data_IF_669258982765
#
_entry.id   IF_669258982765
#
_cell.length_a   1.000
_cell.length_b   1.000
_cell.length_c   1.000
_cell.angle_alpha   90.00
_cell.angle_beta   90.00
_cell.angle_gamma   90.00
#
_symmetry.space_group_name_H-M   'P 1'
#
loop_
_entity.id
_entity.type
_entity.pdbx_description
1 polymer ?
#
# COMPACT_ATOMS: atom_id res chain seq x y z
N UNK A 1 11.25 -18.73 -42.17
CA UNK A 1 11.95 -18.80 -40.98
C UNK A 1 12.16 -17.82 -39.62
N UNK A 2 12.74 -16.89 -40.02
CA UNK A 2 13.08 -15.40 -39.46
C UNK A 2 11.33 -14.27 -39.34
N UNK A 3 11.03 -14.46 -40.53
CA UNK A 3 9.53 -14.14 -40.28
C UNK A 3 8.12 -14.73 -39.10
N UNK A 4 9.05 -15.89 -38.81
CA UNK A 4 7.83 -17.36 -38.29
C UNK A 4 8.22 -16.69 -36.47
N UNK A 5 9.80 -16.47 -36.45
CA UNK A 5 10.13 -16.26 -35.16
C UNK A 5 9.85 -15.01 -34.64
N UNK A 6 10.12 -13.74 -35.70
CA UNK A 6 9.30 -12.43 -35.18
C UNK A 6 8.03 -12.91 -35.06
N UNK A 7 7.41 -13.41 -35.51
CA UNK A 7 5.82 -13.65 -35.38
C UNK A 7 5.53 -14.27 -34.42
N UNK A 8 6.35 -15.07 -33.82
CA UNK A 8 6.17 -16.11 -32.35
C UNK A 8 6.93 -15.10 -31.48
N UNK A 9 7.84 -14.27 -31.95
CA UNK A 9 8.19 -12.96 -30.56
C UNK A 9 6.93 -11.92 -30.48
N UNK A 10 6.18 -11.34 -31.61
CA UNK A 10 5.11 -10.93 -31.08
C UNK A 10 3.87 -11.39 -30.65
N UNK A 11 3.72 -12.51 -30.93
CA UNK A 11 2.62 -13.63 -30.19
C UNK A 11 2.78 -14.21 -28.76
N UNK A 12 4.20 -13.82 -28.64
CA UNK A 12 4.42 -13.37 -26.81
C UNK A 12 4.81 -11.99 -26.60
N UNK A 13 4.07 -11.14 -27.28
CA UNK A 13 3.94 -9.84 -26.90
C UNK A 13 1.99 -9.62 -26.63
N UNK A 14 2.31 -9.12 -24.94
CA UNK A 14 0.86 -9.19 -24.27
C UNK A 14 0.23 -10.31 -23.84
N UNK A 15 0.78 -11.10 -23.41
CA UNK A 15 0.35 -12.16 -21.89
C UNK A 15 -0.56 -11.04 -21.16
N UNK A 16 -1.50 -10.55 -21.51
CA UNK A 16 -1.68 -9.60 -19.67
C UNK A 16 -1.81 -10.42 -18.59
N UNK A 17 -0.92 -10.03 -17.50
CA UNK A 17 -0.58 -10.72 -16.35
C UNK A 17 -1.77 -10.32 -15.42
N UNK A 18 -2.87 -11.25 -15.58
CA UNK A 18 -3.93 -11.63 -14.83
C UNK A 18 -3.70 -11.85 -13.23
N UNK A 19 -2.53 -12.13 -12.92
CA UNK A 19 -2.32 -12.07 -11.35
C UNK A 19 -2.31 -10.79 -10.84
N UNK A 20 -1.49 -10.24 -11.45
CA UNK A 20 -2.30 -8.27 -10.95
C UNK A 20 -3.28 -7.87 -10.83
N UNK A 21 -4.41 -8.43 -11.97
CA UNK A 21 -5.38 -8.07 -11.76
C UNK A 21 -6.58 -8.61 -10.64
N UNK A 22 -6.42 -10.09 -10.22
CA UNK A 22 -6.91 -10.96 -9.51
C UNK A 22 -6.63 -10.64 -7.94
N UNK A 23 -5.19 -9.96 -7.88
CA UNK A 23 -5.03 -9.60 -6.82
C UNK A 23 -5.27 -8.59 -6.25
N UNK A 24 -5.55 -7.65 -7.37
CA UNK A 24 -6.43 -6.18 -6.90
C UNK A 24 -8.16 -6.46 -6.43
N UNK A 25 -8.50 -7.56 -7.07
CA UNK A 25 -10.07 -7.77 -7.16
C UNK A 25 -10.04 -8.01 -5.46
N UNK A 26 -9.10 -9.33 -5.41
CA UNK A 26 -9.13 -10.21 -3.88
C UNK A 26 -8.78 -8.96 -2.96
N UNK A 27 -7.84 -8.57 -3.34
CA UNK A 27 -7.34 -7.25 -2.23
C UNK A 27 -8.60 -5.92 -1.66
N UNK A 28 -9.46 -5.42 -3.20
CA UNK A 28 -10.87 -4.66 -2.87
C UNK A 28 -11.60 -5.70 -2.27
N UNK A 29 -11.73 -6.65 -1.98
CA UNK A 29 -13.43 -7.77 -1.15
C UNK A 29 -12.74 -7.89 0.11
N UNK A 30 -11.09 -7.77 0.18
CA UNK A 30 -10.76 -8.26 1.46
C UNK A 30 -11.07 -6.70 2.26
N UNK A 31 -11.06 -5.55 1.80
CA UNK A 31 -10.88 -4.41 2.59
C UNK A 31 -12.44 -3.94 2.79
N UNK A 32 -13.56 -4.25 2.53
CA UNK A 32 -14.70 -4.49 2.93
C UNK A 32 -14.92 -5.27 4.22
N UNK A 33 -13.90 -6.45 4.33
CA UNK A 33 -14.32 -7.47 5.41
C UNK A 33 -13.03 -6.67 7.05
N UNK A 34 -12.49 -6.10 6.11
CA UNK A 34 -11.46 -5.05 6.93
C UNK A 34 -12.52 -4.00 7.57
N UNK A 35 -13.06 -3.16 7.00
CA UNK A 35 -13.39 -2.22 7.66
C UNK A 35 -15.05 -2.28 8.24
N UNK A 36 -15.32 -3.66 7.92
CA UNK A 36 -16.46 -4.47 8.53
C UNK A 36 -15.90 -4.76 10.21
N UNK A 37 -15.02 -5.85 10.17
CA UNK A 37 -14.17 -5.74 11.02
C UNK A 37 -13.51 -4.64 12.42
N UNK A 38 -13.30 -3.28 11.29
CA UNK A 38 -12.94 -2.65 12.24
C UNK A 38 -13.70 -2.00 13.19
N UNK A 39 -15.08 -2.23 12.72
CA UNK A 39 -15.78 -1.34 14.00
C UNK A 39 -15.51 -2.06 15.58
N UNK A 40 -15.13 -3.28 15.75
CA UNK A 40 -14.78 -4.36 16.59
C UNK A 40 -13.00 -4.09 17.51
N UNK A 41 -12.67 -3.37 16.95
CA UNK A 41 -11.60 -3.29 17.00
C UNK A 41 -11.32 -1.72 17.73
N UNK A 42 -10.07 -2.24 18.83
CA UNK A 42 -9.93 -1.01 19.99
C UNK A 42 -8.64 -1.51 20.27
N UNK A 43 -7.20 -0.35 19.77
CA UNK A 43 -6.39 -0.35 19.29
C UNK A 43 -5.43 0.83 18.93
N UNK A 44 -4.01 0.57 18.51
CA UNK A 44 -2.69 1.89 18.27
C UNK A 44 -3.24 2.08 16.56
N UNK A 45 -3.84 1.75 16.16
CA UNK A 45 -4.29 1.77 14.76
C UNK A 45 -5.51 3.22 14.18
N UNK A 46 -5.52 3.26 15.42
CA UNK A 46 -6.79 4.66 15.98
C UNK A 46 -8.19 4.25 15.61
N UNK A 47 -8.65 5.34 15.71
CA UNK A 47 -10.30 5.49 16.25
C UNK A 47 -11.09 5.88 14.45
N UNK A 48 -11.68 4.49 14.56
CA UNK A 48 -12.83 3.79 13.37
C UNK A 48 -13.92 5.15 13.33
N UNK A 49 -14.83 5.54 12.04
CA UNK A 49 -16.24 6.26 12.56
C UNK A 49 -17.00 5.70 13.47
N UNK A 50 -16.96 4.49 13.46
CA UNK A 50 -18.35 3.92 14.03
C UNK A 50 -17.73 2.73 14.61
N UNK A 51 -17.64 2.55 16.31
CA UNK A 51 -16.94 1.67 17.07
C UNK A 51 -18.06 0.94 17.94
N UNK A 52 -18.26 -0.53 18.14
CA UNK A 52 -18.97 -0.68 19.42
C UNK A 52 -18.42 -1.11 20.51
N UNK A 53 -19.17 -1.17 21.72
CA UNK A 53 -18.87 -0.94 23.39
C UNK A 53 -18.60 -2.63 23.05
N UNK A 54 -18.26 -3.52 22.43
CA UNK A 54 -18.15 -5.26 22.83
C UNK A 54 -16.97 -4.94 21.44
N UNK A 55 -15.56 -5.72 21.87
CA UNK A 55 -14.43 -5.60 21.53
C UNK A 55 -14.41 -6.98 20.74
N UNK A 56 -13.44 -7.28 19.99
CA UNK A 56 -13.24 -8.68 19.32
C UNK A 56 -11.79 -8.96 19.27
N UNK A 57 -11.38 -9.72 20.51
CA UNK A 57 -9.64 -10.10 20.03
C UNK A 57 -9.58 -10.55 18.29
N UNK A 58 -10.04 -11.78 17.82
CA UNK A 58 -10.32 -12.25 16.55
C UNK A 58 -10.15 -11.20 15.27
N UNK A 59 -11.20 -10.16 15.78
CA UNK A 59 -11.15 -9.12 14.67
C UNK A 59 -10.03 -8.49 14.81
N UNK A 60 -9.56 -8.06 15.99
CA UNK A 60 -8.21 -7.44 16.11
C UNK A 60 -6.89 -7.78 15.36
N UNK A 61 -6.86 -9.26 15.74
CA UNK A 61 -5.65 -10.30 14.95
C UNK A 61 -5.52 -10.01 13.67
N UNK A 62 -7.53 -9.70 12.54
CA UNK A 62 -7.60 -10.14 11.98
C UNK A 62 -6.75 -9.00 11.12
N UNK A 63 -7.58 -7.36 11.64
CA UNK A 63 -7.11 -6.18 11.39
C UNK A 63 -5.71 -5.78 11.55
N UNK A 64 -4.88 -6.44 12.53
CA UNK A 64 -3.65 -6.46 12.49
C UNK A 64 -2.84 -7.14 11.67
N UNK A 65 -3.17 -8.54 11.20
CA UNK A 65 -2.29 -9.12 9.94
C UNK A 65 -2.69 -8.19 8.47
N UNK A 66 -4.19 -8.13 8.11
CA UNK A 66 -4.52 -7.59 6.99
C UNK A 66 -3.40 -6.04 7.07
N UNK A 67 -3.90 -5.19 8.24
CA UNK A 67 -3.22 -4.02 7.81
C UNK A 67 -1.38 -4.44 7.56
N UNK A 68 -1.00 -4.93 8.15
CA UNK A 68 0.43 -5.40 8.04
C UNK A 68 1.10 -5.45 6.39
N UNK A 69 0.04 -5.66 5.72
CA UNK A 69 0.78 -5.95 3.93
C UNK A 69 -0.20 -5.36 3.30
N UNK A 70 -1.43 -5.24 3.37
CA UNK A 70 -2.63 -4.82 2.23
C UNK A 70 -2.39 -3.78 1.97
N UNK A 71 -2.07 -2.69 2.26
CA UNK A 71 -2.09 -1.28 1.10
C UNK A 71 -0.50 -1.54 0.56
N UNK A 72 1.02 -1.98 1.36
CA UNK A 72 1.40 -1.71 0.90
C UNK A 72 1.31 -2.82 -1.01
N UNK A 73 0.95 -4.20 -0.63
CA UNK A 73 0.38 -4.75 -1.65
C UNK A 73 -0.36 -3.54 -2.89
N UNK A 74 -1.12 -3.10 -2.53
CA UNK A 74 -1.97 -2.26 -3.31
C UNK A 74 -1.01 -0.84 -4.35
N UNK A 75 0.22 -0.24 -3.10
CA UNK A 75 0.98 0.56 -3.95
C UNK A 75 2.06 -0.31 -4.65
N UNK A 76 2.13 -1.79 -4.33
CA UNK A 76 2.94 -1.98 -5.75
C UNK A 76 2.24 -2.44 -6.62
N UNK A 77 0.85 -2.88 -6.89
CA UNK A 77 -0.07 -3.11 -7.89
C UNK A 77 0.17 -2.02 -8.93
N UNK A 78 -0.29 -0.85 -8.01
CA UNK A 78 -0.59 0.31 -8.84
C UNK A 78 0.39 0.68 -9.68
N UNK A 79 1.73 0.33 -9.13
CA UNK A 79 3.45 0.66 -9.39
C UNK A 79 3.46 -0.47 -10.67
N UNK A 80 2.78 -1.08 -11.14
CA UNK A 80 3.14 -2.47 -11.51
C UNK A 80 2.04 -1.65 -12.99
N UNK A 81 0.92 -1.49 -12.37
CA UNK A 81 0.02 -0.96 -13.46
C UNK A 81 0.48 0.61 -14.13
N UNK A 82 1.27 1.04 -13.65
CA UNK A 82 1.82 2.29 -14.43
C UNK A 82 2.81 1.90 -15.25
N UNK A 83 3.30 0.52 -15.35
CA UNK A 83 4.26 0.10 -16.44
C UNK A 83 3.90 -0.04 -17.57
N UNK A 84 2.73 -0.88 -17.27
CA UNK A 84 1.58 -1.30 -18.31
C UNK A 84 0.95 0.03 -19.24
N UNK A 85 0.31 1.01 -18.13
CA UNK A 85 -0.37 2.15 -18.63
C UNK A 85 0.66 3.27 -19.42
N UNK A 86 2.00 3.24 -19.13
CA UNK A 86 3.02 4.16 -19.74
C UNK A 86 3.71 3.26 -21.31
N UNK A 87 2.81 2.17 -21.60
CA UNK A 87 3.39 1.52 -22.80
C UNK A 87 2.29 2.30 -24.09
N UNK A 88 1.28 2.69 -23.50
CA UNK A 88 0.42 3.15 -24.74
C UNK A 88 -0.09 3.81 -24.59
N UNK A 89 0.53 5.01 -23.41
CA UNK A 89 0.27 6.24 -22.95
C UNK A 89 1.47 7.62 -23.01
N UNK A 90 0.89 8.74 -23.58
CA UNK A 90 1.66 9.79 -23.50
C UNK A 90 1.85 10.10 -21.94
N UNK A 91 2.78 10.80 -21.39
CA UNK A 91 2.69 11.17 -20.42
C UNK A 91 1.32 12.06 -19.88
N UNK A 92 1.43 13.20 -20.86
CA UNK A 92 0.08 14.28 -20.89
C UNK A 92 -1.27 13.09 -20.34
N UNK A 93 -1.30 12.17 -21.15
CA UNK A 93 -2.90 11.04 -21.24
C UNK A 93 -2.35 10.38 -19.72
N UNK A 94 -1.56 9.84 -19.34
CA UNK A 94 -1.43 9.57 -18.16
C UNK A 94 -1.62 10.32 -16.85
N UNK A 95 -1.12 11.61 -17.06
CA UNK A 95 -1.55 12.34 -15.99
C UNK A 95 -3.31 12.75 -16.24
N UNK A 96 -3.53 13.16 -17.17
CA UNK A 96 -4.94 13.16 -17.36
C UNK A 96 -6.04 12.11 -16.99
N UNK A 97 -5.60 10.61 -17.00
CA UNK A 97 -5.85 9.89 -16.56
C UNK A 97 -6.01 9.34 -14.88
N UNK A 98 -5.00 9.75 -14.89
CA UNK A 98 -4.88 9.76 -13.17
C UNK A 98 -5.58 11.09 -12.31
N UNK A 99 -5.86 12.21 -13.09
CA UNK A 99 -6.69 13.28 -12.63
C UNK A 99 -7.97 12.98 -12.68
N UNK A 100 -8.42 12.21 -13.63
CA UNK A 100 -9.85 11.94 -13.73
C UNK A 100 -10.41 10.65 -13.58
N UNK A 101 -9.37 9.73 -12.56
CA UNK A 101 -9.95 8.65 -12.40
C UNK A 101 -9.98 8.07 -10.24
N UNK A 102 -8.56 9.45 -10.16
CA UNK A 102 -8.13 9.74 -8.82
C UNK A 102 -8.33 11.07 -8.03
N UNK A 103 -8.44 12.37 -8.98
CA UNK A 103 -8.31 13.67 -8.24
C UNK A 103 -9.75 13.75 -8.02
N UNK A 104 -10.45 13.77 -9.53
CA UNK A 104 -11.93 14.02 -9.11
C UNK A 104 -12.71 13.21 -8.01
N UNK A 105 -12.48 11.85 -7.94
CA UNK A 105 -13.34 10.96 -7.28
C UNK A 105 -12.88 11.61 -5.92
N UNK A 106 -11.77 11.35 -5.64
CA UNK A 106 -10.95 11.91 -4.51
C UNK A 106 -11.93 13.56 -3.85
N UNK A 107 -11.77 14.74 -4.59
CA UNK A 107 -12.70 15.61 -4.35
C UNK A 107 -13.86 15.40 -4.24
N UNK A 108 -14.39 14.59 -5.10
CA UNK A 108 -15.85 14.64 -4.77
C UNK A 108 -16.40 13.87 -3.51
N UNK A 109 -15.74 12.45 -3.20
CA UNK A 109 -15.41 11.48 -2.19
C UNK A 109 -15.42 12.48 -0.76
N UNK A 110 -13.97 13.45 -0.74
CA UNK A 110 -14.02 14.20 0.31
C UNK A 110 -15.13 15.26 0.95
N UNK A 111 -15.97 15.93 -0.51
CA UNK A 111 -16.75 16.58 0.07
C UNK A 111 -18.21 16.21 0.37
N UNK A 112 -18.69 14.56 -0.19
CA UNK A 112 -19.64 14.29 -0.24
C UNK A 112 -20.23 12.98 0.58
N UNK A 113 -18.65 12.00 0.33
CA UNK A 113 -18.51 10.69 0.66
C UNK A 113 -18.14 10.80 2.75
N UNK A 114 -17.60 11.80 3.01
CA UNK A 114 -16.57 11.84 4.47
C UNK A 114 -17.44 12.88 5.13
N UNK A 115 -18.04 13.47 4.72
CA UNK A 115 -18.76 14.75 6.05
C UNK A 115 -19.88 13.88 6.88
N UNK A 116 -20.89 12.86 5.58
CA UNK A 116 -21.66 11.87 6.98
C UNK A 116 -20.97 10.93 7.79
N UNK A 117 -19.79 10.43 6.95
CA UNK A 117 -18.91 9.77 8.17
C UNK A 117 -18.65 10.69 9.66
N UNK A 118 -17.89 11.88 9.09
CA UNK A 118 -17.69 12.55 10.20
C UNK A 118 -18.46 12.90 10.97
N UNK A 119 -19.96 13.18 10.41
CA UNK A 119 -20.90 13.55 11.22
C UNK A 119 -21.74 12.02 12.37
N UNK A 120 -21.64 10.84 11.57
CA UNK A 120 -21.68 9.70 12.32
C UNK A 120 -20.66 9.06 13.34
N UNK A 121 -19.78 10.04 13.59
CA UNK A 121 -18.75 9.74 14.35
C UNK A 121 -19.21 10.84 15.20
N UNK A 122 -18.98 11.81 14.75
CA UNK A 122 -19.83 12.85 16.15
C UNK A 122 -21.21 12.21 16.90
N UNK A 123 -21.87 11.61 16.41
CA UNK A 123 -23.56 11.10 16.90
C UNK A 123 -23.21 10.99 17.81
N UNK A 124 -22.44 9.20 17.50
CA UNK A 124 -21.89 8.13 18.26
C UNK A 124 -20.82 8.28 19.49
N UNK A 125 -19.81 9.49 19.25
CA UNK A 125 -19.18 10.08 21.01
C UNK A 125 -20.08 10.66 21.38
N UNK A 126 -21.49 11.03 21.08
CA UNK A 126 -22.05 12.13 21.70
C UNK A 126 -21.85 13.80 22.04
N UNK A 127 -20.93 13.88 20.80
CA UNK A 127 -19.97 15.25 20.92
C UNK A 127 -21.06 16.64 19.89
N UNK A 128 -22.23 16.23 19.84
CA UNK A 128 -22.94 17.01 18.49
C UNK A 128 -24.44 16.61 18.98
N UNK A 129 -25.33 17.52 18.92
CA UNK A 129 -27.01 17.15 18.64
C UNK A 129 -27.55 17.73 17.49
N UNK A 130 -26.80 18.19 16.76
CA UNK A 130 -27.27 19.36 15.26
C UNK A 130 -27.51 18.52 14.29
N UNK A 131 -28.45 18.44 13.60
CA UNK A 131 -28.81 18.21 12.03
C UNK A 131 -27.22 18.06 11.26
N UNK A 132 -27.74 17.05 10.36
CA UNK A 132 -26.43 16.74 9.37
C UNK A 132 -26.00 18.45 8.45
N UNK A 133 -27.54 18.72 8.33
CA UNK A 133 -27.01 20.01 7.52
C UNK A 133 -26.05 21.63 8.23
N UNK A 134 -26.62 21.41 9.69
CA UNK A 134 -25.70 22.33 10.42
C UNK A 134 -24.91 21.53 10.79
N UNK A 135 -24.47 21.06 10.67
CA UNK A 135 -22.73 19.98 10.93
C UNK A 135 -21.90 20.82 9.62
N UNK A 136 -22.65 20.04 8.17
CA UNK A 136 -22.20 20.44 7.06
C UNK A 136 -20.76 21.66 6.93
N UNK A 137 -21.41 22.69 6.98
CA UNK A 137 -20.55 24.18 7.25
C UNK A 137 -19.11 23.82 8.20
N UNK A 138 -19.76 22.95 9.48
CA UNK A 138 -18.44 22.97 10.54
C UNK A 138 -17.95 21.82 10.08
N UNK A 139 -17.71 20.97 9.11
CA UNK A 139 -16.70 20.15 8.31
C UNK A 139 -15.50 20.70 7.73
N UNK A 140 -16.11 22.06 7.51
CA UNK A 140 -14.40 22.81 7.03
C UNK A 140 -13.65 23.30 8.43
N UNK A 141 -14.21 23.40 9.47
CA UNK A 141 -13.36 23.87 10.22
C UNK A 141 -12.48 22.97 10.83
N UNK A 142 -11.32 23.34 10.60
CA UNK A 142 -9.68 22.97 11.34
C UNK A 142 -9.66 21.43 10.24
N UNK A 143 -8.24 21.05 10.47
CA UNK A 143 -7.69 19.93 9.80
C UNK A 143 -8.08 18.55 11.39
N UNK A 144 -8.46 17.43 11.15
CA UNK A 144 -8.05 16.51 12.47
C UNK A 144 -6.63 16.04 12.65
N UNK A 145 -6.10 15.97 13.93
CA UNK A 145 -6.99 15.70 15.02
C UNK A 145 -8.14 16.91 15.72
N UNK A 146 -7.35 18.25 15.57
CA UNK A 146 -8.12 19.39 16.13
C UNK A 146 -9.40 19.74 15.58
N UNK A 147 -9.95 19.59 14.14
CA UNK A 147 -10.54 20.16 13.40
C UNK A 147 -11.97 18.92 12.94
N UNK A 148 -12.43 19.16 11.89
CA UNK A 148 -13.60 18.02 11.55
C UNK A 148 -13.03 17.70 9.87
N UNK A 149 -12.01 18.27 9.41
CA UNK A 149 -11.88 18.09 7.94
C UNK A 149 -11.13 16.60 7.82
N UNK A 150 -11.16 16.27 7.27
CA UNK A 150 -10.63 15.09 6.52
C UNK A 150 -10.74 14.39 5.30
N UNK A 151 -9.79 13.68 4.87
CA UNK A 151 -10.34 12.72 3.73
C UNK A 151 -10.67 11.09 4.22
N UNK A 152 -10.51 10.96 5.25
CA UNK A 152 -10.81 9.44 5.89
C UNK A 152 -10.10 7.86 5.34
N UNK A 153 -10.84 7.59 4.64
CA UNK A 153 -10.44 6.17 4.21
C UNK A 153 -9.96 6.57 2.64
N UNK A 154 -10.28 7.66 1.96
CA UNK A 154 -9.89 8.05 0.50
C UNK A 154 -8.36 8.63 0.21
N UNK A 155 -7.67 8.51 1.68
CA UNK A 155 -6.30 8.74 1.17
C UNK A 155 -5.26 7.98 0.37
N UNK A 156 -5.90 6.85 0.24
CA UNK A 156 -5.25 6.04 -0.92
C UNK A 156 -4.88 6.68 -2.27
N UNK A 157 -6.28 7.24 -2.59
CA UNK A 157 -6.29 7.97 -3.48
C UNK A 157 -5.91 9.41 -4.25
N UNK A 158 -5.31 10.41 -2.67
CA UNK A 158 -4.73 11.14 -3.12
C UNK A 158 -3.45 10.64 -2.86
N UNK A 159 -2.74 9.80 -2.09
CA UNK A 159 -1.82 9.39 -2.22
C UNK A 159 -1.19 8.58 -3.45
N UNK A 160 -1.77 7.92 -4.41
CA UNK A 160 -1.64 7.38 -5.93
C UNK A 160 -1.51 8.75 -6.37
N UNK A 161 -2.28 9.26 -6.72
CA UNK A 161 -2.57 10.49 -7.52
C UNK A 161 -1.20 11.04 -7.39
N UNK A 162 -0.75 11.34 -6.18
CA UNK A 162 0.75 12.10 -5.98
C UNK A 162 1.97 11.45 -6.22
N UNK A 163 1.87 10.06 -6.19
CA UNK A 163 3.17 9.38 -6.51
C UNK A 163 3.32 8.95 -8.04
N UNK A 164 2.02 8.98 -8.92
CA UNK A 164 1.92 8.99 -10.08
C UNK A 164 2.48 9.99 -11.07
N UNK A 165 2.57 11.25 -10.32
CA UNK A 165 2.86 12.64 -10.56
C UNK A 165 4.65 12.58 -10.03
N UNK A 166 4.79 12.50 -9.06
CA UNK A 166 6.11 12.90 -8.70
C UNK A 166 6.94 11.51 -9.04
N UNK A 167 6.50 10.43 -9.46
CA UNK A 167 7.71 9.63 -9.63
C UNK A 167 7.68 9.62 -11.29
N UNK A 168 6.89 9.96 -11.89
CA UNK A 168 6.62 10.46 -13.78
C UNK A 168 7.51 10.43 -14.51
N UNK A 169 8.64 11.37 -13.70
CA UNK A 169 10.48 11.55 -14.74
C UNK A 169 10.92 9.89 -14.11
N UNK A 170 11.08 9.84 -13.30
CA UNK A 170 11.98 8.42 -13.09
C UNK A 170 11.24 6.97 -13.49
N UNK A 171 9.95 7.29 -13.75
CA UNK A 171 9.08 5.88 -14.68
C UNK A 171 9.95 6.33 -15.86
N UNK A 172 9.77 7.37 -16.66
CA UNK A 172 9.93 7.94 -18.04
C UNK A 172 11.48 6.97 -18.26
N UNK A 173 12.32 7.94 -17.00
CA UNK A 173 13.64 7.78 -16.93
C UNK A 173 14.06 6.24 -17.04
N UNK A 174 13.78 5.03 -16.52
CA UNK A 174 13.85 3.85 -16.37
C UNK A 174 12.80 2.90 -17.57
N UNK A 175 11.71 3.66 -18.40
CA UNK A 175 11.38 2.80 -19.24
C UNK A 175 12.40 3.18 -21.01
N UNK A 176 13.78 3.58 -20.79
CA UNK A 176 13.94 4.11 -21.84
C UNK A 176 14.73 2.37 -22.51
N UNK A 177 14.77 2.39 -23.38
CA UNK A 177 15.48 0.59 -23.58
C UNK A 177 16.98 0.71 -23.12
N UNK A 178 17.51 1.31 -23.08
CA UNK A 178 18.77 1.31 -22.61
C UNK A 178 18.82 1.82 -21.18
N UNK A 179 18.30 1.83 -20.15
CA UNK A 179 18.24 2.86 -18.60
C UNK A 179 18.99 1.83 -18.26
N UNK A 180 20.35 2.32 -17.44
CA UNK A 180 21.19 1.56 -17.13
C UNK A 180 20.91 0.90 -16.03
N UNK A 181 20.00 1.93 -14.64
CA UNK A 181 19.64 1.58 -13.66
C UNK A 181 18.46 0.33 -13.78
N UNK A 182 17.62 0.58 -15.01
CA UNK A 182 16.86 -1.06 -14.81
C UNK A 182 17.41 -2.16 -15.15
N UNK A 183 18.65 -1.87 -15.62
CA UNK A 183 19.28 -3.52 -16.03
C UNK A 183 20.23 -3.95 -15.27
N UNK A 184 20.50 -2.76 -14.73
CA UNK A 184 21.70 -3.50 -13.12
C UNK A 184 20.58 -4.27 -11.93
N UNK A 185 20.16 -3.17 -11.76
CA UNK A 185 18.42 -3.82 -11.03
C UNK A 185 18.55 -5.41 -11.34
N UNK A 186 17.98 -5.51 -12.66
CA UNK A 186 17.54 -6.57 -12.93
C UNK A 186 18.31 -7.54 -12.69
N UNK A 187 19.41 -7.17 -13.25
CA UNK A 187 20.98 -8.42 -12.77
C UNK A 187 21.11 -8.47 -11.60
N UNK A 188 20.96 -7.75 -10.58
CA UNK A 188 21.10 -7.86 -9.39
C UNK A 188 20.29 -8.54 -8.91
N UNK A 189 18.99 -8.56 -9.03
CA UNK A 189 18.30 -9.54 -8.11
C UNK A 189 17.94 -10.86 -9.14
N UNK A 190 18.53 -11.44 -10.02
CA UNK A 190 19.18 -12.59 -10.14
C UNK A 190 19.76 -13.27 -9.39
N UNK A 191 20.48 -12.45 -8.52
CA UNK A 191 21.62 -13.09 -7.34
C UNK A 191 20.42 -13.81 -6.33
N UNK A 192 20.86 -14.89 -5.70
CA UNK A 192 19.98 -15.58 -4.32
C UNK A 192 19.67 -14.85 -3.47
N UNK A 193 18.09 -14.71 -3.02
CA UNK A 193 18.14 -14.03 -1.86
C UNK A 193 17.90 -12.37 -2.33
N UNK A 194 18.33 -11.59 -3.30
CA UNK A 194 18.49 -10.28 -2.90
C UNK A 194 16.89 -9.74 -3.59
N UNK A 195 15.59 -10.61 -4.00
CA UNK A 195 14.74 -10.13 -3.88
C UNK A 195 14.43 -10.45 -2.45
N UNK A 196 14.81 -11.00 -1.52
CA UNK A 196 14.00 -10.85 -0.21
C UNK A 196 14.47 -9.53 0.41
N UNK A 197 16.07 -9.41 0.26
CA UNK A 197 17.34 -8.10 0.94
C UNK A 197 16.05 -6.69 0.19
N UNK A 198 15.62 -6.79 -1.13
CA UNK A 198 14.83 -5.15 -1.35
C UNK A 198 13.50 -4.91 0.15
N UNK A 199 14.07 -5.56 1.57
CA UNK A 199 12.89 -5.39 2.31
C UNK A 199 13.56 -4.16 3.27
N UNK A 200 15.52 -4.18 3.04
CA UNK A 200 15.76 -3.70 3.71
C UNK A 200 15.67 -2.10 3.38
N UNK A 201 15.61 -1.28 2.65
CA UNK A 201 15.14 0.18 2.41
C UNK A 201 13.66 0.03 3.28
N UNK A 202 12.74 -0.66 3.12
CA UNK A 202 11.43 -0.74 3.73
C UNK A 202 12.13 -0.77 5.48
N UNK A 203 12.38 -1.59 5.55
CA UNK A 203 12.68 -1.44 7.04
C UNK A 203 13.31 -0.51 7.61
N UNK A 204 14.59 0.38 6.90
CA UNK A 204 15.26 1.46 6.68
C UNK A 204 14.37 2.69 7.26
N UNK A 205 13.30 3.24 6.47
CA UNK A 205 12.30 3.76 6.08
C UNK A 205 11.19 3.67 7.53
N UNK A 206 10.66 2.40 7.96
CA UNK A 206 10.17 2.09 9.12
C UNK A 206 10.94 2.41 10.57
N UNK A 207 11.92 2.25 10.49
CA UNK A 207 13.01 1.97 11.66
C UNK A 207 13.12 3.56 12.05
N UNK A 208 13.14 4.26 10.85
CA UNK A 208 13.99 5.72 10.72
C UNK A 208 12.98 6.84 11.13
N UNK A 209 11.52 6.62 9.99
CA UNK A 209 11.06 7.82 9.90
C UNK A 209 9.50 7.01 11.04
N UNK A 210 9.11 5.80 10.94
CA UNK A 210 7.93 6.10 12.14
C UNK A 210 8.32 6.51 13.69
N UNK A 211 9.59 6.47 14.54
CA UNK A 211 9.30 6.93 15.74
C UNK A 211 8.43 8.45 15.77
N UNK A 212 8.56 9.31 14.86
CA UNK A 212 8.27 10.29 14.78
C UNK A 212 6.92 10.36 13.93
N UNK A 213 7.04 9.82 13.04
CA UNK A 213 5.35 9.80 11.99
C UNK A 213 4.91 8.96 12.22
N UNK A 214 3.37 8.65 13.25
CA UNK A 214 3.27 7.79 13.18
C UNK A 214 1.78 7.09 11.79
N UNK A 215 1.89 7.70 11.05
CA UNK A 215 1.15 7.71 9.90
C UNK A 215 0.03 7.88 10.14
N UNK A 216 -0.60 9.17 10.21
CA UNK A 216 -1.95 9.80 9.89
C UNK A 216 -2.44 9.81 8.70
N UNK A 217 -1.90 9.04 7.25
CA UNK A 217 -2.49 9.30 6.38
C UNK A 217 -2.87 10.52 5.56
N UNK A 218 -2.64 11.50 6.36
CA UNK A 218 -2.83 12.67 5.73
C UNK A 218 -2.29 13.62 4.65
N UNK A 219 -0.76 13.03 4.24
CA UNK A 219 0.23 13.24 3.28
C UNK A 219 1.34 14.44 3.55
N UNK A 220 0.38 15.49 3.98
CA UNK A 220 1.86 16.72 4.32
C UNK A 220 2.76 16.55 5.62
N UNK A 221 2.40 15.83 6.83
CA UNK A 221 3.11 15.45 7.51
C UNK A 221 3.09 13.89 7.86
N UNK A 222 3.23 13.33 6.81
CA UNK A 222 3.31 11.94 6.72
C UNK A 222 4.44 11.03 5.95
N UNK A 223 5.48 11.38 6.64
CA UNK A 223 6.69 11.11 5.73
C UNK A 223 6.69 9.47 5.65
N UNK A 224 6.79 9.00 6.44
CA UNK A 224 6.74 7.33 7.10
C UNK A 224 6.24 6.85 5.89
N UNK A 225 4.90 7.04 6.07
CA UNK A 225 4.30 6.41 4.49
C UNK A 225 4.04 7.10 3.16
N UNK A 226 4.99 8.48 3.39
CA UNK A 226 5.24 8.98 2.08
C UNK A 226 6.31 8.27 1.24
N UNK A 227 7.36 7.86 1.86
CA UNK A 227 8.58 7.27 1.56
C UNK A 227 8.32 6.11 1.24
N UNK A 228 7.48 5.11 2.22
CA UNK A 228 7.43 3.48 2.08
C UNK A 228 6.27 3.50 1.26
N UNK A 229 5.48 3.85 0.92
CA UNK A 229 4.26 3.78 -0.22
C UNK A 229 4.64 4.04 -1.30
N UNK A 230 5.59 4.78 -1.52
CA UNK A 230 6.17 5.74 -3.03
C UNK A 230 7.22 4.63 -3.61
N UNK A 231 8.12 3.78 -2.52
CA UNK A 231 9.21 2.66 -2.76
C UNK A 231 8.77 1.43 -3.15
N UNK A 232 7.43 1.36 -2.18
CA UNK A 232 6.14 -0.07 -3.08
C UNK A 232 5.72 0.32 -4.44
N UNK A 233 5.36 1.22 -4.54
CA UNK A 233 5.26 1.77 -6.00
C UNK A 233 5.92 1.93 -7.19
N UNK A 234 7.43 2.05 -6.75
CA UNK A 234 8.40 2.08 -7.87
C UNK A 234 8.65 0.62 -8.02
N UNK A 235 8.73 -0.26 -6.39
CA UNK A 235 9.33 -1.64 -6.87
C UNK A 235 8.19 -2.26 -7.64
N UNK A 236 6.92 -2.16 -7.79
CA UNK A 236 5.64 -2.46 -8.45
C UNK A 236 6.19 -2.03 -10.02
N UNK A 237 6.52 -0.86 -10.36
CA UNK A 237 6.78 -0.43 -11.63
C UNK A 237 8.14 -1.53 -12.02
N UNK A 238 8.95 -1.54 -11.26
CA UNK A 238 10.35 -2.15 -11.54
C UNK A 238 10.15 -3.79 -11.70
N UNK A 239 9.24 -4.55 -10.92
CA UNK A 239 9.06 -5.85 -11.03
C UNK A 239 8.20 -5.91 -12.29
N UNK A 240 7.34 -5.43 -12.73
CA UNK A 240 6.67 -5.56 -14.24
C UNK A 240 7.32 -5.50 -15.38
N UNK A 241 8.86 -4.54 -15.22
CA UNK A 241 9.52 -3.88 -16.14
C UNK A 241 10.80 -5.33 -16.90
N UNK A 242 10.71 -5.89 -15.95
CA UNK A 242 11.51 -7.09 -16.37
C UNK A 242 11.01 -8.77 -16.13
N UNK A 243 11.51 -9.77 -16.84
CA UNK A 243 11.69 -10.78 -16.41
C UNK A 243 12.16 -11.51 -15.41
N UNK A 244 13.55 -10.99 -15.18
CA UNK A 244 14.58 -11.54 -13.74
C UNK A 244 13.76 -11.17 -12.52
N UNK A 245 12.90 -10.37 -12.23
CA UNK A 245 12.01 -10.21 -10.85
C UNK A 245 11.10 -10.94 -10.93
N UNK A 246 10.55 -11.38 -11.70
CA UNK A 246 9.74 -12.73 -11.75
C UNK A 246 9.79 -14.45 -11.37
N UNK A 247 10.93 -14.43 -11.96
CA UNK A 247 12.07 -16.29 -11.58
C UNK A 247 12.49 -15.81 -10.00
N UNK A 248 12.88 -14.84 -9.41
CA UNK A 248 13.43 -14.32 -8.40
C UNK A 248 12.22 -14.46 -7.35
N UNK A 249 10.94 -14.04 -7.67
CA UNK A 249 9.89 -14.29 -7.09
C UNK A 249 9.31 -15.86 -6.69
N UNK A 250 9.55 -16.12 -8.04
CA UNK A 250 9.15 -17.91 -8.14
C UNK A 250 9.90 -18.67 -7.22
N UNK A 251 11.35 -18.53 -7.45
CA UNK A 251 12.14 -19.53 -6.71
C UNK A 251 12.31 -19.20 -5.15
N UNK A 252 11.39 -17.80 -5.00
CA UNK A 252 12.15 -17.73 -3.29
C UNK A 252 10.61 -17.55 -2.96
N UNK A 253 9.22 -17.90 -3.56
CA UNK A 253 8.14 -18.39 -2.68
C UNK A 253 8.35 -18.92 -1.61
N UNK A 254 8.45 -20.13 -1.27
CA UNK A 254 8.52 -21.06 -0.12
C UNK A 254 9.61 -20.55 1.04
N UNK A 255 10.62 -19.55 0.79
CA UNK A 255 11.08 -19.04 1.76
C UNK A 255 10.54 -17.53 2.17
N UNK A 256 9.92 -16.99 1.08
CA UNK A 256 9.34 -16.13 1.49
C UNK A 256 8.02 -15.93 2.44
N UNK A 257 7.49 -17.03 1.94
CA UNK A 257 5.90 -17.83 2.66
C UNK A 257 6.33 -17.98 4.32
N UNK A 258 7.15 -18.39 4.39
CA UNK A 258 7.90 -19.22 5.55
C UNK A 258 8.26 -18.06 6.27
N UNK A 259 8.94 -16.86 5.95
CA UNK A 259 9.47 -15.94 6.45
C UNK A 259 8.11 -15.10 7.20
N UNK A 260 7.23 -14.78 6.49
CA UNK A 260 5.87 -14.34 6.17
C UNK A 260 5.05 -14.62 7.88
N UNK A 261 5.33 -15.56 7.18
CA UNK A 261 3.93 -16.63 8.36
C UNK A 261 5.14 -16.58 9.66
N UNK A 262 6.38 -16.65 9.87
CA UNK A 262 6.76 -16.87 11.13
C UNK A 262 7.21 -15.61 11.35
N UNK A 263 7.56 -14.05 10.77
CA UNK A 263 7.28 -12.86 11.17
C UNK A 263 6.17 -12.41 11.76
N UNK A 264 5.02 -12.60 11.26
CA UNK A 264 3.90 -12.42 11.30
C UNK A 264 3.29 -12.84 12.74
N UNK A 265 3.22 -14.69 13.34
CA UNK A 265 3.56 -14.97 14.41
C UNK A 265 4.12 -14.31 15.37
N UNK A 266 5.14 -13.72 15.27
CA UNK A 266 6.23 -13.15 16.20
C UNK A 266 5.20 -11.46 16.69
N UNK A 267 5.32 -10.79 15.08
CA UNK A 267 4.48 -9.47 15.51
C UNK A 267 2.83 -9.81 16.72
N UNK A 268 2.55 -10.65 15.67
CA UNK A 268 0.98 -10.95 16.61
C UNK A 268 1.00 -11.62 17.75
N UNK A 269 2.18 -12.17 18.19
CA UNK A 269 2.39 -12.70 19.31
C UNK A 269 3.14 -11.47 20.14
N UNK A 270 4.23 -10.70 19.93
CA UNK A 270 4.79 -9.75 20.71
C UNK A 270 3.07 -9.13 20.83
N UNK A 271 2.45 -8.30 19.98
CA UNK A 271 1.18 -7.86 20.26
C UNK A 271 0.33 -8.14 21.64
N UNK A 272 -0.24 -9.42 21.57
CA UNK A 272 -0.71 -10.27 22.24
C UNK A 272 -0.27 -10.75 23.57
N UNK A 273 0.89 -10.36 23.68
CA UNK A 273 1.87 -10.22 25.14
C UNK A 273 2.44 -9.09 25.50
N UNK A 274 1.52 -8.16 24.67
CA UNK A 274 1.87 -6.52 25.52
C UNK A 274 3.43 -6.51 25.50
N UNK A 275 4.40 -6.85 24.39
CA UNK A 275 5.88 -6.66 24.61
C UNK A 275 5.95 -5.51 23.42
N UNK A 276 5.22 -5.09 22.77
CA UNK A 276 5.38 -3.85 21.92
C UNK A 276 6.21 -2.79 22.13
N UNK A 277 7.09 -2.33 21.85
CA UNK A 277 8.35 -1.44 22.56
C UNK A 277 7.44 0.05 22.47
N UNK A 278 7.27 0.77 23.42
CA UNK A 278 6.89 2.21 23.17
C UNK A 278 7.55 2.77 22.41
N UNK A 279 6.70 3.40 21.69
CA UNK A 279 7.23 4.36 20.47
C UNK A 279 8.09 5.60 21.02
N UNK A 280 9.44 5.52 20.55
CA UNK A 280 10.65 6.40 21.02
C UNK A 280 11.75 6.20 19.87
N UNK A 281 12.86 6.74 19.65
CA UNK A 281 14.10 6.56 19.24
C UNK A 281 14.32 6.22 20.24
N UNK A 282 14.51 5.00 20.74
CA UNK A 282 14.73 4.14 21.49
C UNK A 282 14.85 2.30 20.48
N UNK A 283 16.10 1.81 20.55
CA UNK A 283 16.70 1.00 19.90
C UNK A 283 15.60 -0.45 19.89
N UNK A 284 15.10 -0.64 20.72
CA UNK A 284 14.17 -1.88 20.50
C UNK A 284 13.00 -1.46 19.45
N UNK A 285 12.38 0.05 19.68
CA UNK A 285 11.36 0.56 18.93
C UNK A 285 11.64 0.70 17.10
N UNK A 286 12.88 0.87 17.12
CA UNK A 286 13.50 0.93 15.92
C UNK A 286 14.02 -0.17 15.10
N UNK A 287 14.17 -1.38 16.12
CA UNK A 287 14.23 -2.74 15.56
C UNK A 287 13.36 -3.13 15.29
N UNK A 288 11.79 -3.07 15.99
CA UNK A 288 10.49 -3.59 15.55
C UNK A 288 10.32 -2.76 14.80
N UNK A 289 10.27 -1.62 14.60
CA UNK A 289 10.19 -1.43 12.87
C UNK A 289 10.67 -1.45 11.90
N UNK A 290 11.94 -1.46 11.79
CA UNK A 290 12.75 -2.47 10.68
C UNK A 290 11.95 -3.84 10.43
N UNK A 291 12.25 -4.75 11.51
CA UNK A 291 11.03 -5.97 11.52
C UNK A 291 9.98 -5.92 10.69
N UNK A 292 9.33 -4.69 11.14
CA UNK A 292 8.03 -4.77 10.51
C UNK A 292 8.21 -4.50 8.92
N UNK A 293 8.87 -3.26 8.66
CA UNK A 293 8.99 -3.25 7.09
C UNK A 293 9.38 -4.66 6.50
N UNK A 294 10.11 -5.38 7.16
CA UNK A 294 10.96 -6.63 6.27
C UNK A 294 9.82 -7.57 6.03
N UNK A 295 8.54 -7.59 7.69
CA UNK A 295 7.32 -8.77 7.24
C UNK A 295 6.66 -8.53 6.05
N UNK A 296 5.90 -7.53 6.19
CA UNK A 296 5.62 -6.57 5.03
C UNK A 296 6.18 -6.72 3.57
N UNK A 297 7.57 -6.66 3.44
CA UNK A 297 7.46 -7.24 2.19
C UNK A 297 7.32 -8.78 1.85
N UNK A 298 8.02 -9.66 2.42
CA UNK A 298 7.96 -10.91 2.81
C UNK A 298 6.41 -11.86 2.13
N UNK A 299 5.37 -10.89 3.03
CA UNK A 299 3.93 -10.71 2.30
C UNK A 299 3.41 -10.51 0.83
N UNK A 300 4.49 -9.61 0.50
CA UNK A 300 4.20 -8.95 -0.71
C UNK A 300 4.72 -9.78 -1.46
N UNK A 301 6.13 -10.45 -1.39
CA UNK A 301 6.40 -11.40 -2.49
C UNK A 301 5.63 -12.72 -2.22
N UNK A 302 5.60 -12.88 -1.00
CA UNK A 302 4.45 -14.32 -1.30
C UNK A 302 3.04 -14.00 -1.70
N UNK A 303 2.55 -12.79 -1.28
CA UNK A 303 1.55 -12.74 -2.01
C UNK A 303 1.39 -12.58 -3.94
N UNK A 304 2.52 -11.81 -4.42
CA UNK A 304 2.22 -12.00 -5.89
C UNK A 304 3.44 -13.67 -6.28
N UNK A 305 3.73 -14.71 -5.85
CA UNK A 305 3.98 -15.65 -6.15
C UNK A 305 3.21 -16.37 -5.49
N UNK A 306 2.48 -16.34 -5.34
CA UNK A 306 1.23 -17.14 -5.10
C UNK A 306 -0.17 -16.77 -5.91
N UNK A 307 -0.22 -15.44 -6.09
CA UNK A 307 -1.17 -14.69 -7.09
C UNK A 307 -0.93 -15.38 -8.44
N UNK A 308 0.64 -15.44 -9.00
CA UNK A 308 1.04 -15.97 -10.16
C UNK A 308 1.03 -17.37 -10.44
N UNK A 309 1.10 -18.26 -9.14
CA UNK A 309 0.62 -19.57 -9.24
C UNK A 309 -0.50 -20.18 -9.57
N UNK A 310 -1.42 -19.23 -9.33
CA UNK A 310 -3.02 -19.60 -8.72
C UNK A 310 -4.13 -19.29 -9.54
N UNK A 311 -3.61 -17.54 -9.98
CA UNK A 311 -4.62 -16.79 -10.57
C UNK A 311 -4.67 -16.95 -12.01
#
# INVERSE_FOLDING_TARGET
MEATENAQQTLQSHQREYEFDWLRVLAVFLLLYFHTAAVFYQGDLGEFYIQNDRTSQGMSVFILFVHQWHMPLFFLISGASAWFALAYRSPQQYVQERCQRLFIPFVFGTLILIPPQVYLRLLNQSLSNKSYWQFYPEFFNGIRPHGNFEWGHLWFLIYLFTFSLIALPLLLHLRRPEAPLRSKLSSWVEKPGVILLLCLPLAAIEGILRPRWLGFQNLYDDWANVCLYLLYFIYGYLISSEVHFRAAIEKHLGVASALAILCMGLFIGLWQARLVPDRAYSADYVLYQCFRGCNTWFWVVAGLGWGRKFL
#
